data_IF_282785640685
#
_entry.id   IF_282785640685
#
_cell.length_a   1.000
_cell.length_b   1.000
_cell.length_c   1.000
_cell.angle_alpha   90.00
_cell.angle_beta   90.00
_cell.angle_gamma   90.00
#
_symmetry.space_group_name_H-M   'P 1'
#
loop_
_entity.id
_entity.type
_entity.pdbx_description
1 polymer ?
#
# COMPACT_ATOMS: atom_id res chain seq x y z
N UNK A 1 -25.62 -28.61 61.84
CA UNK A 1 -25.25 -27.98 63.31
C UNK A 1 -24.32 -27.36 62.79
N UNK A 2 -24.76 -26.08 62.81
CA UNK A 2 -23.66 -24.79 63.36
C UNK A 2 -22.45 -24.34 62.53
N UNK A 3 -22.50 -23.44 61.40
CA UNK A 3 -22.47 -22.32 61.01
C UNK A 3 -21.73 -21.72 62.39
N UNK A 4 -20.68 -20.77 62.26
CA UNK A 4 -19.97 -19.65 62.50
C UNK A 4 -20.10 -18.82 61.99
N UNK A 5 -20.14 -17.42 61.88
CA UNK A 5 -20.57 -15.89 61.53
C UNK A 5 -19.74 -15.39 62.97
N UNK A 6 -18.63 -14.43 62.05
CA UNK A 6 -17.64 -13.69 62.86
C UNK A 6 -18.87 -12.40 62.86
N UNK A 7 -19.48 -12.01 63.89
CA UNK A 7 -19.45 -10.04 64.15
C UNK A 7 -18.68 -9.48 64.37
N UNK A 8 -18.12 -8.12 64.40
CA UNK A 8 -17.74 -7.46 64.84
C UNK A 8 -18.43 -6.08 65.23
N UNK A 9 -18.93 -5.23 65.61
CA UNK A 9 -19.92 -4.40 65.97
C UNK A 9 -19.18 -2.90 65.20
N UNK A 10 -20.15 -1.90 65.07
CA UNK A 10 -19.96 -0.79 65.07
C UNK A 10 -20.24 0.09 66.32
N UNK A 11 -19.19 1.04 66.19
CA UNK A 11 -19.77 2.42 67.30
C UNK A 11 -19.92 3.29 66.67
N UNK A 12 -21.22 4.04 66.82
CA UNK A 12 -21.65 5.44 66.57
C UNK A 12 -20.78 6.56 67.42
N UNK A 13 -20.50 7.74 67.07
CA UNK A 13 -20.78 8.78 68.15
C UNK A 13 -20.88 9.95 67.15
N UNK A 14 -21.68 10.67 67.29
CA UNK A 14 -22.40 12.05 66.69
C UNK A 14 -21.72 12.80 67.28
N UNK A 15 -21.00 14.12 66.39
CA UNK A 15 -21.75 15.41 66.79
C UNK A 15 -21.48 16.59 65.56
N UNK A 16 -22.64 17.03 65.71
CA UNK A 16 -22.91 18.38 65.79
C UNK A 16 -22.46 19.55 64.51
N UNK A 17 -22.76 19.98 63.32
CA UNK A 17 -22.29 20.62 62.61
C UNK A 17 -22.53 22.33 63.33
N UNK A 18 -21.90 23.10 63.04
CA UNK A 18 -21.91 24.30 63.23
C UNK A 18 -21.41 25.14 62.20
N UNK A 19 -22.41 25.94 60.99
CA UNK A 19 -21.71 27.06 59.99
C UNK A 19 -20.55 27.89 60.62
N UNK A 20 -19.53 28.61 60.05
CA UNK A 20 -19.13 29.88 60.15
C UNK A 20 -18.35 30.31 58.71
N UNK A 21 -18.80 31.34 58.05
CA UNK A 21 -18.13 31.98 57.35
C UNK A 21 -17.27 31.86 56.46
N UNK A 22 -16.91 31.86 55.49
CA UNK A 22 -15.37 32.29 54.79
C UNK A 22 -14.72 33.28 55.29
N UNK A 23 -13.22 33.23 54.87
CA UNK A 23 -12.82 34.73 54.68
C UNK A 23 -11.83 34.05 52.81
N UNK A 24 -11.89 35.06 52.30
CA UNK A 24 -11.13 35.19 50.53
C UNK A 24 -9.43 34.72 51.41
N UNK A 25 -8.98 33.96 50.09
CA UNK A 25 -7.49 33.38 50.08
C UNK A 25 -6.94 33.18 49.06
N UNK A 26 -6.76 33.75 47.78
CA UNK A 26 -5.92 33.97 46.71
C UNK A 26 -6.08 32.39 45.77
N UNK A 27 -6.48 32.85 44.74
CA UNK A 27 -6.13 31.97 43.42
C UNK A 27 -4.83 31.59 43.28
N UNK A 28 -4.39 30.13 43.46
CA UNK A 28 -3.39 30.20 42.78
C UNK A 28 -3.88 29.04 41.50
N UNK A 29 -3.15 29.87 40.34
CA UNK A 29 -3.82 28.99 38.64
C UNK A 29 -2.83 27.81 38.48
N UNK A 30 -3.17 26.98 38.87
CA UNK A 30 -2.76 25.70 38.47
C UNK A 30 -2.77 25.16 36.85
N UNK A 31 -1.75 25.99 35.92
CA UNK A 31 -1.87 25.50 34.68
C UNK A 31 -1.80 24.21 34.02
N UNK A 32 -3.47 23.49 34.32
CA UNK A 32 -3.65 22.21 33.33
C UNK A 32 -3.04 22.73 31.91
N UNK A 33 -1.62 22.54 31.63
CA UNK A 33 -1.17 22.39 30.39
C UNK A 33 -1.64 20.80 29.79
N UNK A 34 -2.55 20.44 28.96
CA UNK A 34 -2.93 19.55 28.26
C UNK A 34 -1.83 19.27 27.33
N UNK A 35 -0.84 18.97 27.45
CA UNK A 35 -0.01 17.73 26.83
C UNK A 35 -0.48 16.58 25.97
N UNK A 36 -1.44 16.53 24.97
CA UNK A 36 -1.82 15.84 24.43
C UNK A 36 -0.49 14.98 23.97
N UNK A 37 -0.33 13.94 24.21
CA UNK A 37 0.72 13.24 23.33
C UNK A 37 1.20 13.14 22.38
N UNK A 38 2.24 13.44 22.03
CA UNK A 38 2.87 12.93 20.20
C UNK A 38 1.98 11.78 19.65
N UNK A 39 1.04 11.56 18.92
CA UNK A 39 1.18 10.29 18.49
C UNK A 39 2.60 9.72 18.23
N UNK A 40 2.61 8.41 18.87
CA UNK A 40 3.62 7.42 18.94
C UNK A 40 3.98 7.45 17.74
N UNK A 41 5.02 7.65 17.24
CA UNK A 41 5.70 7.22 15.62
C UNK A 41 5.04 5.93 15.25
N UNK A 42 4.57 5.46 14.19
CA UNK A 42 4.64 4.29 14.11
C UNK A 42 6.60 3.81 14.01
N UNK A 43 6.00 2.51 14.34
CA UNK A 43 7.59 1.90 14.14
C UNK A 43 7.63 0.67 13.11
N UNK A 44 8.63 0.58 12.70
CA UNK A 44 8.70 -0.74 11.63
C UNK A 44 8.63 -1.81 12.02
N UNK A 45 7.84 -2.46 11.42
CA UNK A 45 7.61 -4.07 11.62
C UNK A 45 8.15 -4.84 10.45
N UNK A 46 8.83 -5.73 10.56
CA UNK A 46 8.99 -6.41 8.85
C UNK A 46 8.82 -7.49 9.41
N UNK A 47 7.99 -8.53 8.45
CA UNK A 47 7.71 -9.96 8.87
C UNK A 47 7.61 -10.71 7.39
N UNK A 48 7.66 -12.06 7.61
CA UNK A 48 7.64 -13.14 6.11
C UNK A 48 6.75 -12.55 5.55
N UNK A 49 7.10 -12.56 4.02
CA UNK A 49 6.45 -12.49 2.76
C UNK A 49 5.45 -13.15 2.58
N UNK A 50 4.88 -14.67 3.62
CA UNK A 50 3.49 -15.41 3.03
C UNK A 50 3.51 -14.99 4.23
N UNK A 51 3.40 -14.08 5.10
CA UNK A 51 2.81 -13.88 6.76
C UNK A 51 1.82 -12.43 6.21
N UNK A 52 2.12 -11.24 5.34
CA UNK A 52 1.13 -10.43 4.83
C UNK A 52 0.19 -10.82 4.49
N UNK A 53 -1.29 -10.28 5.25
CA UNK A 53 -2.61 -10.35 4.39
C UNK A 53 -3.20 -9.54 4.05
N UNK A 54 -3.48 -9.93 2.72
CA UNK A 54 -4.01 -8.64 2.04
C UNK A 54 -5.19 -7.79 2.60
N UNK A 55 -5.39 -6.67 2.09
CA UNK A 55 -6.75 -6.36 2.41
C UNK A 55 -7.57 -6.84 1.39
N UNK A 56 -9.33 -7.13 1.44
CA UNK A 56 -10.21 -7.64 0.60
C UNK A 56 -11.00 -6.44 0.42
N UNK A 57 -10.92 -6.41 -1.06
CA UNK A 57 -11.24 -5.51 -1.96
C UNK A 57 -12.70 -4.94 -1.20
N UNK A 58 -13.00 -3.51 -1.14
CA UNK A 58 -13.68 -2.78 -0.16
C UNK A 58 -14.87 -2.60 -0.97
N UNK A 59 -16.04 -2.22 -1.22
CA UNK A 59 -17.32 -2.25 -1.65
C UNK A 59 -17.24 -0.49 -2.02
N UNK A 60 -17.22 -0.21 -3.73
CA UNK A 60 -16.61 1.20 -4.33
C UNK A 60 -18.25 2.10 -3.64
N UNK A 61 -17.96 2.93 -3.01
CA UNK A 61 -18.77 4.10 -2.61
C UNK A 61 -18.44 5.71 -3.26
N UNK A 62 -17.56 5.79 -3.15
CA UNK A 62 -16.98 7.54 -4.16
C UNK A 62 -16.67 7.05 -5.08
N UNK A 63 -16.84 8.44 -6.20
CA UNK A 63 -16.15 8.23 -7.64
C UNK A 63 -14.95 8.23 -7.62
N UNK A 64 -14.23 8.36 -6.85
CA UNK A 64 -13.02 7.77 -7.32
C UNK A 64 -12.68 6.33 -6.85
N UNK A 65 -13.38 5.54 -5.82
CA UNK A 65 -13.38 4.35 -5.51
C UNK A 65 -14.20 3.17 -6.78
N UNK A 66 -15.37 3.73 -7.40
CA UNK A 66 -16.10 3.07 -8.50
C UNK A 66 -15.06 3.53 -9.76
N UNK A 67 -14.01 4.52 -9.81
CA UNK A 67 -13.54 4.35 -11.07
C UNK A 67 -12.37 4.02 -11.27
N UNK A 68 -11.42 3.59 -9.53
CA UNK A 68 -10.21 2.41 -9.80
C UNK A 68 -11.05 1.13 -9.74
N UNK A 69 -12.20 0.52 -9.74
CA UNK A 69 -13.03 -0.28 -9.43
C UNK A 69 -12.65 -0.86 -11.34
N UNK A 70 -13.92 0.27 -11.78
CA UNK A 70 -14.15 0.14 -13.66
C UNK A 70 -13.20 0.07 -14.02
N UNK A 71 -11.96 0.70 -13.71
CA UNK A 71 -10.54 0.51 -14.53
C UNK A 71 -9.25 -0.02 -14.17
N UNK A 72 -9.67 -0.93 -13.57
CA UNK A 72 -8.72 -1.75 -12.43
C UNK A 72 -8.06 -2.96 -13.69
N UNK A 73 -6.83 -2.63 -13.73
CA UNK A 73 -5.79 -3.92 -14.97
C UNK A 73 -6.18 -5.26 -14.61
N UNK A 74 -5.80 -5.79 -15.59
CA UNK A 74 -5.59 -7.42 -15.76
C UNK A 74 -3.81 -7.42 -15.77
N UNK A 75 -3.49 -8.44 -14.55
CA UNK A 75 -1.66 -8.67 -14.82
C UNK A 75 -1.56 -10.04 -14.72
N UNK A 76 -0.46 -10.33 -15.44
CA UNK A 76 0.21 -11.34 -16.07
C UNK A 76 1.69 -11.43 -15.45
N UNK A 77 2.64 -12.21 -15.78
CA UNK A 77 3.62 -12.19 -15.70
C UNK A 77 4.32 -13.81 -16.65
N UNK A 78 5.30 -13.33 -17.35
CA UNK A 78 6.14 -14.04 -17.71
C UNK A 78 7.12 -15.05 -16.98
N UNK A 79 7.37 -16.21 -16.59
CA UNK A 79 7.74 -16.54 -15.28
C UNK A 79 8.45 -15.68 -14.49
N UNK A 80 8.15 -15.21 -13.99
CA UNK A 80 8.19 -13.99 -13.00
C UNK A 80 7.35 -14.00 -12.09
N UNK A 81 8.01 -13.13 -11.03
CA UNK A 81 6.84 -13.43 -9.51
C UNK A 81 5.26 -12.82 -9.74
N UNK A 82 4.48 -13.71 -9.06
CA UNK A 82 3.18 -13.24 -9.18
C UNK A 82 2.86 -11.86 -7.84
N UNK A 83 1.92 -11.11 -7.52
CA UNK A 83 1.94 -9.92 -6.83
C UNK A 83 1.55 -10.32 -5.54
N UNK A 84 2.32 -9.78 -4.48
CA UNK A 84 2.06 -10.04 -3.07
C UNK A 84 1.57 -8.55 -2.56
N UNK A 85 0.78 -9.32 -1.00
CA UNK A 85 0.72 -8.02 0.11
C UNK A 85 1.71 -7.35 0.45
N UNK A 86 1.86 -5.71 -0.07
CA UNK A 86 3.44 -5.54 0.77
C UNK A 86 3.03 -4.99 2.20
N UNK A 87 1.87 -4.95 2.58
CA UNK A 87 1.18 -4.27 3.82
C UNK A 87 0.10 -4.78 4.55
N UNK A 88 -0.06 -5.49 5.97
CA UNK A 88 -0.89 -5.88 6.29
C UNK A 88 -1.78 -4.30 6.97
N UNK A 89 -2.98 -4.72 8.08
CA UNK A 89 -3.64 -3.90 8.61
C UNK A 89 -3.38 -3.15 9.45
N UNK A 90 -2.32 -4.13 10.51
CA UNK A 90 -1.79 -3.24 11.33
C UNK A 90 -0.62 -2.24 10.94
N UNK A 91 -0.14 -2.44 9.54
CA UNK A 91 0.95 -1.41 9.30
C UNK A 91 2.25 -2.79 8.97
N UNK A 92 1.96 -3.93 9.55
CA UNK A 92 3.37 -4.70 8.90
C UNK A 92 3.77 -5.03 7.73
N UNK A 93 4.84 -4.77 7.26
CA UNK A 93 5.57 -4.81 5.93
C UNK A 93 6.01 -6.03 5.23
N UNK A 94 6.09 -6.33 4.22
CA UNK A 94 7.01 -7.30 3.72
C UNK A 94 8.17 -6.91 3.32
N UNK A 95 8.97 -8.87 4.11
CA UNK A 95 10.26 -8.41 4.21
C UNK A 95 11.07 -8.78 2.51
N UNK A 96 9.99 -8.97 1.44
CA UNK A 96 10.76 -9.44 0.65
C UNK A 96 11.03 -11.15 0.73
N UNK A 97 11.68 -11.80 -0.42
CA UNK A 97 12.21 -12.71 0.02
C UNK A 97 13.66 -12.41 0.48
N UNK A 98 13.62 -13.45 1.61
CA UNK A 98 15.14 -13.57 2.47
C UNK A 98 16.71 -14.44 1.79
N UNK A 99 17.72 -14.07 1.48
CA UNK A 99 18.85 -14.57 1.38
C UNK A 99 18.88 -15.87 2.63
N UNK A 100 19.55 -17.23 1.84
CA UNK A 100 20.04 -18.28 2.36
C UNK A 100 20.94 -18.62 1.84
N UNK A 101 22.06 -18.85 2.87
CA UNK A 101 23.20 -19.33 2.61
C UNK A 101 23.17 -20.85 1.58
N UNK A 102 23.76 -20.85 0.52
CA UNK A 102 23.83 -22.33 -0.10
C UNK A 102 24.92 -23.53 -0.02
N UNK A 103 24.83 -24.46 -0.18
CA UNK A 103 25.68 -25.05 0.27
C UNK A 103 27.55 -25.35 0.19
N UNK A 104 27.45 -24.33 -1.39
CA UNK A 104 28.85 -23.74 -1.92
C UNK A 104 29.40 -22.61 -1.04
N UNK A 105 28.38 -21.93 -0.05
CA UNK A 105 28.88 -20.64 0.63
C UNK A 105 28.62 -19.48 -0.08
N UNK A 106 27.32 -19.40 -1.29
CA UNK A 106 26.79 -18.35 -1.55
C UNK A 106 25.55 -18.08 -0.73
N UNK A 107 25.24 -17.03 -0.86
CA UNK A 107 23.69 -16.72 -0.77
C UNK A 107 22.51 -16.30 -1.76
N UNK A 108 21.73 -17.29 -1.47
CA UNK A 108 20.64 -16.86 -2.47
C UNK A 108 19.72 -16.77 -1.92
N UNK A 109 18.53 -15.92 -2.73
CA UNK A 109 16.78 -15.34 -2.16
C UNK A 109 16.28 -16.47 -2.23
N UNK A 110 15.84 -17.17 -1.01
CA UNK A 110 14.84 -18.15 -0.94
C UNK A 110 13.88 -18.49 -1.74
N UNK A 111 13.93 -19.47 -2.89
CA UNK A 111 13.04 -19.66 -3.96
C UNK A 111 13.52 -18.80 -4.95
N UNK A 112 14.68 -18.29 -4.94
CA UNK A 112 15.26 -18.34 -6.63
C UNK A 112 15.59 -19.51 -7.46
N UNK A 113 14.12 -19.55 -8.11
CA UNK A 113 13.77 -20.59 -8.98
C UNK A 113 12.52 -20.35 -9.39
N UNK A 114 11.36 -19.24 -9.59
CA UNK A 114 10.42 -18.64 -9.79
C UNK A 114 9.84 -19.49 -8.37
N UNK A 115 10.18 -20.26 -7.79
CA UNK A 115 9.05 -21.50 -6.86
C UNK A 115 8.93 -20.78 -5.39
N UNK A 116 9.86 -19.74 -5.34
CA UNK A 116 9.28 -19.11 -3.92
C UNK A 116 8.38 -17.63 -4.00
N UNK A 117 8.10 -17.54 -5.17
CA UNK A 117 7.22 -16.21 -5.35
C UNK A 117 6.14 -16.31 -6.60
N UNK A 118 5.56 -17.43 -6.55
CA UNK A 118 3.66 -18.04 -7.17
C UNK A 118 2.72 -17.34 -6.73
N UNK A 119 2.59 -17.38 -5.64
CA UNK A 119 1.58 -16.63 -4.87
C UNK A 119 1.42 -16.89 -2.97
N UNK A 120 1.02 -15.70 -2.87
CA UNK A 120 0.57 -16.04 -1.35
C UNK A 120 -0.31 -16.93 -0.91
N UNK A 121 -0.33 -17.57 0.36
CA UNK A 121 -1.08 -18.28 1.16
C UNK A 121 -2.67 -17.52 1.36
N UNK A 122 -2.50 -16.35 0.99
CA UNK A 122 -3.40 -15.33 1.44
C UNK A 122 -4.19 -14.71 0.34
N UNK A 123 -3.18 -14.78 -1.04
CA UNK A 123 -3.86 -13.90 -1.98
C UNK A 123 -2.81 -13.08 -2.77
N UNK A 124 -3.18 -12.31 -3.73
CA UNK A 124 -2.51 -11.48 -3.86
C UNK A 124 -3.36 -9.65 -3.96
N UNK A 125 -2.53 -8.79 -4.21
CA UNK A 125 -2.91 -7.19 -4.27
C UNK A 125 -2.50 -6.36 -5.27
N UNK A 126 -3.74 -5.74 -4.88
CA UNK A 126 -3.29 -4.54 -6.24
C UNK A 126 -3.73 -2.98 -5.51
N UNK A 127 -3.12 -2.15 -5.57
CA UNK A 127 -3.11 -0.63 -4.84
C UNK A 127 -3.60 0.20 -5.97
N UNK A 128 -4.39 1.39 -5.76
CA UNK A 128 -4.89 2.74 -6.22
C UNK A 128 -4.76 3.78 -5.51
N UNK A 129 -3.91 4.71 -6.32
CA UNK A 129 -4.06 6.70 -5.91
C UNK A 129 -4.30 6.99 -7.03
N UNK A 130 -5.33 8.17 -7.07
CA UNK A 130 -6.25 8.61 -7.77
C UNK A 130 -6.54 10.00 -7.66
N UNK A 131 -6.42 11.17 -8.39
CA UNK A 131 -6.76 12.46 -8.25
C UNK A 131 -6.63 13.46 -9.65
N UNK A 132 -7.62 14.21 -9.95
CA UNK A 132 -7.46 15.20 -11.09
C UNK A 132 -5.72 15.78 -11.47
N UNK A 133 -5.22 15.54 -12.47
CA UNK A 133 -3.71 16.48 -12.93
C UNK A 133 -4.09 16.84 -14.16
N UNK A 134 -3.71 18.07 -14.58
CA UNK A 134 -3.93 18.95 -15.14
C UNK A 134 -5.24 18.86 -16.33
N UNK A 135 -6.26 18.53 -15.50
CA UNK A 135 -7.92 18.53 -15.92
C UNK A 135 -8.45 17.36 -16.45
N UNK A 136 -7.17 16.12 -16.03
CA UNK A 136 -7.46 14.55 -16.93
C UNK A 136 -7.58 13.91 -15.32
N UNK A 137 -8.27 12.99 -15.24
CA UNK A 137 -8.22 11.97 -13.56
C UNK A 137 -6.96 11.20 -14.01
N UNK A 138 -6.27 10.64 -13.35
CA UNK A 138 -5.22 9.89 -13.05
C UNK A 138 -5.54 8.81 -12.26
N UNK A 139 -5.18 7.68 -12.24
CA UNK A 139 -5.29 6.66 -11.05
C UNK A 139 -4.05 6.09 -11.86
N UNK A 140 -3.61 6.16 -10.83
CA UNK A 140 -1.93 5.32 -10.74
C UNK A 140 -2.28 3.86 -10.08
N UNK A 141 -2.07 2.42 -10.71
CA UNK A 141 -1.78 1.15 -9.88
C UNK A 141 -0.51 0.86 -9.82
N UNK A 142 -0.30 0.05 -8.69
CA UNK A 142 1.05 -0.43 -8.31
C UNK A 142 0.80 -1.81 -7.71
N UNK A 143 1.60 -2.52 -8.46
CA UNK A 143 1.98 -4.04 -7.83
C UNK A 143 3.46 -4.47 -7.24
N UNK A 144 3.12 -4.66 -5.60
CA UNK A 144 3.91 -5.21 -5.26
C UNK A 144 5.01 -7.11 -5.62
N UNK A 145 6.11 -7.03 -5.78
CA UNK A 145 6.72 -8.28 -6.26
C UNK A 145 8.24 -8.50 -5.37
N UNK A 146 7.56 -9.55 -4.77
CA UNK A 146 9.07 -10.20 -4.04
C UNK A 146 10.15 -10.16 -4.19
N UNK A 147 10.85 -9.84 -5.55
CA UNK A 147 11.48 -10.09 -6.59
C UNK A 147 11.58 -9.90 -7.97
N UNK A 148 12.38 -9.31 -8.72
CA UNK A 148 12.41 -8.95 -9.83
C UNK A 148 13.67 -9.60 -10.59
N UNK A 149 13.27 -9.53 -12.09
CA UNK A 149 14.96 -9.79 -12.64
C UNK A 149 15.32 -8.21 -13.45
N UNK A 150 16.53 -8.02 -14.28
CA UNK A 150 17.31 -7.15 -14.45
C UNK A 150 18.51 -7.63 -15.21
N UNK A 151 19.06 -7.54 -16.12
CA UNK A 151 20.78 -8.02 -16.46
C UNK A 151 21.62 -8.10 -15.90
N UNK A 152 21.41 -6.87 -14.61
CA UNK A 152 22.82 -6.34 -14.04
C UNK A 152 22.76 -7.21 -12.63
N UNK A 153 21.30 -7.44 -12.11
CA UNK A 153 21.14 -7.87 -10.61
C UNK A 153 19.32 -8.59 -10.34
N UNK A 154 19.05 -9.74 -9.40
CA UNK A 154 18.02 -9.48 -9.32
C UNK A 154 17.96 -8.47 -7.74
N UNK A 155 16.45 -7.99 -8.26
CA UNK A 155 15.72 -7.19 -7.67
C UNK A 155 15.00 -7.54 -6.31
N UNK A 156 14.70 -6.88 -5.34
CA UNK A 156 13.86 -7.17 -3.92
C UNK A 156 12.93 -6.25 -3.88
N UNK A 157 11.80 -6.59 -3.58
CA UNK A 157 10.79 -6.19 -2.94
C UNK A 157 10.67 -4.37 -3.71
N UNK A 158 10.14 -5.37 -5.05
CA UNK A 158 9.91 -4.33 -6.49
C UNK A 158 8.14 -3.80 -6.87
N UNK A 159 8.10 -2.15 -6.86
CA UNK A 159 6.87 -2.03 -7.12
C UNK A 159 7.14 -1.91 -8.48
N UNK A 160 6.40 -2.39 -9.41
CA UNK A 160 5.67 -2.36 -10.63
C UNK A 160 4.15 -1.18 -10.93
N UNK A 161 4.12 -0.71 -11.68
CA UNK A 161 3.32 0.91 -12.37
C UNK A 161 2.84 1.08 -13.11
N UNK A 162 1.44 1.20 -13.11
CA UNK A 162 1.31 2.06 -14.35
C UNK A 162 -0.08 3.44 -14.05
N UNK A 163 -0.05 4.27 -14.91
CA UNK A 163 -1.13 5.33 -14.45
C UNK A 163 -2.47 5.19 -16.01
N UNK A 164 -3.59 4.84 -15.60
CA UNK A 164 -4.42 5.23 -16.51
C UNK A 164 -5.27 6.22 -16.41
N UNK A 165 -4.90 7.08 -17.45
CA UNK A 165 -5.52 8.37 -18.15
C UNK A 165 -7.12 8.40 -18.17
N UNK A 166 -8.19 9.05 -17.43
CA UNK A 166 -9.54 9.00 -17.89
C UNK A 166 -9.97 10.67 -18.27
N UNK A 167 -10.79 10.76 -19.10
CA UNK A 167 -11.48 11.90 -19.19
C UNK A 167 -12.19 11.98 -18.03
N UNK A 168 -12.68 12.37 -17.20
CA UNK A 168 -13.61 11.99 -15.97
C UNK A 168 -14.31 10.92 -15.76
N UNK A 169 -14.02 10.90 -14.25
CA UNK A 169 -14.41 9.46 -13.46
C UNK A 169 -16.16 9.78 -13.12
N UNK A 170 -16.46 10.65 -13.18
CA UNK A 170 -17.90 10.76 -12.57
C UNK A 170 -19.18 11.11 -13.65
N UNK A 171 -18.90 10.49 -14.88
CA UNK A 171 -19.14 10.57 -15.80
C UNK A 171 -19.71 9.27 -16.48
N UNK A 172 -21.16 8.81 -16.94
CA UNK A 172 -21.23 7.01 -16.87
C UNK A 172 -20.74 6.35 -18.62
N UNK A 173 -19.72 7.08 -19.15
CA UNK A 173 -19.26 7.28 -20.37
C UNK A 173 -17.95 7.62 -20.55
N UNK A 174 -16.68 6.96 -19.03
CA UNK A 174 -15.85 7.59 -18.59
C UNK A 174 -14.69 6.78 -19.76
N UNK A 175 -14.04 7.38 -20.03
CA UNK A 175 -13.27 6.52 -21.30
C UNK A 175 -11.83 6.69 -21.17
N UNK A 176 -10.79 5.71 -21.00
CA UNK A 176 -9.48 6.08 -21.42
C UNK A 176 -8.98 6.70 -22.51
N UNK A 177 -7.77 7.96 -22.09
CA UNK A 177 -7.72 9.01 -23.05
C UNK A 177 -5.83 8.55 -23.12
N UNK A 178 -4.92 7.74 -22.06
CA UNK A 178 -3.84 7.20 -22.45
C UNK A 178 -3.86 6.04 -21.47
N UNK A 179 -2.76 5.28 -21.40
CA UNK A 179 -2.24 4.43 -19.90
C UNK A 179 -0.57 4.46 -19.87
N UNK A 180 -0.21 4.88 -19.52
CA UNK A 180 1.63 5.41 -19.28
C UNK A 180 1.93 4.08 -18.12
N UNK A 181 2.79 3.44 -18.79
CA UNK A 181 3.68 2.40 -18.05
C UNK A 181 4.94 2.86 -17.73
N UNK A 182 5.33 2.09 -16.63
CA UNK A 182 6.65 1.83 -16.02
C UNK A 182 7.81 1.50 -17.30
N UNK A 183 8.47 2.31 -16.90
CA UNK A 183 9.65 2.40 -18.39
C UNK A 183 9.33 3.44 -19.83
N UNK A 184 7.83 4.18 -19.99
CA UNK A 184 7.61 5.16 -20.13
C UNK A 184 6.92 4.77 -21.79
N UNK A 185 6.35 3.35 -21.79
CA UNK A 185 5.51 3.29 -22.66
C UNK A 185 4.01 3.97 -22.64
N UNK A 186 3.69 4.72 -23.55
CA UNK A 186 2.55 5.32 -23.40
C UNK A 186 1.25 5.54 -24.77
N UNK A 187 0.47 4.71 -24.60
CA UNK A 187 -0.56 4.48 -25.59
C UNK A 187 -2.12 4.70 -25.27
N UNK A 188 -3.27 5.27 -26.08
CA UNK A 188 -4.17 4.73 -25.96
C UNK A 188 -4.67 3.10 -26.68
N UNK A 189 -5.17 2.23 -25.40
CA UNK A 189 -4.91 0.77 -25.77
C UNK A 189 -5.93 0.72 -27.06
N UNK A 190 -5.57 -0.29 -27.45
CA UNK A 190 -6.67 -0.82 -28.47
C UNK A 190 -7.41 -2.13 -27.39
N UNK A 191 -8.41 -2.25 -28.60
CA UNK A 191 -9.88 -2.73 -28.02
C UNK A 191 -9.46 -4.29 -27.71
N UNK A 192 -8.64 -5.17 -27.88
CA UNK A 192 -8.24 -6.60 -27.32
C UNK A 192 -7.11 -6.14 -26.76
N UNK A 193 -6.52 -5.07 -26.32
CA UNK A 193 -5.78 -4.44 -24.85
C UNK A 193 -6.66 -4.68 -24.02
N UNK A 194 -7.63 -4.10 -24.16
CA UNK A 194 -8.99 -3.98 -23.05
C UNK A 194 -9.77 -5.09 -22.53
N UNK A 195 -10.36 -5.27 -21.53
CA UNK A 195 -10.84 -6.57 -20.79
C UNK A 195 -12.38 -5.86 -20.70
N UNK A 196 -13.24 -6.27 -21.02
CA UNK A 196 -14.61 -5.08 -21.06
C UNK A 196 -14.89 -3.88 -21.70
N UNK A 197 -13.65 -3.55 -22.65
CA UNK A 197 -13.30 -2.60 -22.96
C UNK A 197 -13.07 -1.31 -22.39
N UNK A 198 -12.91 -1.52 -20.80
CA UNK A 198 -12.14 -0.96 -19.70
C UNK A 198 -10.89 -0.85 -19.37
N UNK A 199 -10.89 -2.51 -18.50
CA UNK A 199 -9.52 -3.04 -17.90
C UNK A 199 -8.09 -3.03 -18.63
N UNK A 200 -7.17 -2.13 -18.48
CA UNK A 200 -6.40 -2.52 -19.34
C UNK A 200 -5.66 -3.58 -19.02
N UNK A 201 -5.05 -4.49 -19.72
CA UNK A 201 -4.35 -5.83 -19.74
C UNK A 201 -3.32 -6.00 -19.81
N UNK A 202 -2.27 -6.04 -18.37
CA UNK A 202 -1.35 -5.87 -18.94
C UNK A 202 0.12 -7.02 -18.41
N UNK A 203 0.98 -6.96 -19.53
CA UNK A 203 2.31 -8.35 -18.68
C UNK A 203 3.80 -7.80 -18.65
N UNK A 204 3.85 -8.56 -17.27
CA UNK A 204 5.57 -7.75 -17.03
C UNK A 204 5.95 -9.02 -17.21
N UNK A 205 6.77 -8.50 -18.56
CA UNK A 205 7.77 -9.17 -19.76
C UNK A 205 9.69 -8.70 -19.27
N UNK A 206 10.61 -9.31 -20.10
CA UNK A 206 11.66 -9.43 -20.04
C UNK A 206 11.67 -7.63 -21.35
N UNK A 207 12.33 -6.38 -21.22
CA UNK A 207 12.46 -5.99 -22.22
C UNK A 207 13.66 -5.24 -22.03
N UNK A 208 13.84 -5.73 -23.59
CA UNK A 208 15.56 -5.27 -23.84
C UNK A 208 16.18 -3.94 -23.94
N UNK A 209 15.32 -3.06 -23.46
CA UNK A 209 15.64 -1.47 -23.63
C UNK A 209 15.47 -1.00 -22.49
N UNK A 210 15.14 -1.72 -21.69
CA UNK A 210 15.45 -1.44 -20.28
C UNK A 210 16.21 -2.21 -19.16
N UNK A 211 16.43 -2.96 -20.03
CA UNK A 211 17.88 -4.14 -19.25
C UNK A 211 16.74 -5.06 -18.53
N UNK A 212 15.73 -4.94 -18.00
CA UNK A 212 15.19 -5.99 -17.54
C UNK A 212 13.44 -5.99 -17.63
N UNK A 213 12.74 -6.61 -16.36
CA UNK A 213 11.13 -6.29 -16.98
C UNK A 213 10.09 -5.38 -16.30
N UNK A 214 9.59 -4.87 -17.88
CA UNK A 214 8.96 -4.16 -17.65
C UNK A 214 7.44 -4.49 -17.61
N UNK A 215 6.41 -3.70 -17.13
CA UNK A 215 4.90 -3.48 -17.55
C UNK A 215 4.54 -3.50 -19.14
N UNK A 216 4.09 -4.40 -20.10
CA UNK A 216 3.94 -4.04 -21.33
C UNK A 216 1.84 -4.48 -21.66
N UNK A 217 1.76 -3.28 -22.78
CA UNK A 217 0.04 -3.70 -22.91
C UNK A 217 0.09 -5.50 -23.74
N UNK A 218 -0.59 -6.28 -23.68
CA UNK A 218 -1.05 -7.68 -23.90
C UNK A 218 -2.18 -7.89 -24.43
N UNK A 219 -2.63 -8.50 -25.23
CA UNK A 219 -3.86 -9.08 -25.69
C UNK A 219 -4.47 -10.58 -25.17
N UNK A 220 -3.05 -10.72 -24.30
CA UNK A 220 -3.75 -11.95 -23.49
C UNK A 220 -4.72 -11.52 -22.07
N UNK A 221 -5.33 -12.56 -21.64
CA UNK A 221 -6.20 -12.15 -20.76
C UNK A 221 -4.94 -12.56 -19.20
N UNK A 222 -5.16 -11.69 -18.57
CA UNK A 222 -4.17 -11.54 -16.96
C UNK A 222 -4.78 -12.11 -15.74
N UNK A 223 -4.48 -11.91 -14.68
CA UNK A 223 -5.52 -12.38 -13.10
C UNK A 223 -5.68 -10.59 -12.65
N UNK A 224 -7.17 -10.95 -12.60
CA UNK A 224 -7.29 -9.59 -11.48
C UNK A 224 -6.68 -9.66 -9.68
N UNK A 225 -6.66 -8.94 -9.51
CA UNK A 225 -6.17 -8.98 -7.59
C UNK A 225 -6.96 -8.29 -6.87
N UNK A 226 -7.55 -7.91 -5.94
CA UNK A 226 -8.26 -7.89 -4.64
C UNK A 226 -7.54 -6.07 -4.57
N UNK A 227 -8.18 -5.21 -4.97
CA UNK A 227 -7.82 -3.53 -4.85
C UNK A 227 -8.25 -3.13 -3.65
N UNK A 228 -7.27 -2.36 -2.97
CA UNK A 228 -7.26 -1.65 -2.14
C UNK A 228 -7.34 -0.50 -2.57
N UNK A 229 -7.91 0.79 -2.51
CA UNK A 229 -7.50 2.53 -2.94
C UNK A 229 -6.92 3.23 -1.59
N UNK A 230 -6.04 4.18 -1.80
CA UNK A 230 -5.16 4.80 -0.76
C UNK A 230 -5.94 5.22 0.46
N UNK A 231 -6.75 5.80 -0.29
CA UNK A 231 -7.75 6.29 1.05
C UNK A 231 -8.93 5.67 2.08
N UNK A 232 -8.37 3.83 1.09
CA UNK A 232 -9.33 2.98 2.16
C UNK A 232 -8.02 2.08 3.21
N UNK A 233 -6.91 2.28 2.97
CA UNK A 233 -5.64 1.38 3.77
C UNK A 233 -5.94 2.42 5.32
N UNK A 234 -5.57 1.33 6.50
CA UNK A 234 -5.42 1.96 7.77
C UNK A 234 -4.39 2.82 7.59
N UNK A 235 -4.99 3.37 8.64
CA UNK A 235 -3.62 4.65 9.07
C UNK A 235 -2.48 3.95 9.14
N UNK A 236 -1.93 2.99 10.12
CA UNK A 236 -0.97 2.44 10.04
C UNK A 236 -0.21 1.48 8.66
N UNK A 237 -1.07 1.20 7.94
CA UNK A 237 -0.72 0.64 6.20
C UNK A 237 0.13 2.11 5.65
N UNK A 238 -1.03 2.95 5.55
CA UNK A 238 -0.80 4.34 4.97
C UNK A 238 0.47 4.76 5.40
N UNK A 239 0.70 4.98 6.90
CA UNK A 239 2.52 5.00 8.13
C UNK A 239 3.59 4.76 7.40
N UNK A 240 3.05 3.09 7.18
CA UNK A 240 4.30 2.01 6.81
C UNK A 240 4.56 2.24 5.41
N UNK A 241 3.38 2.29 4.63
CA UNK A 241 3.85 2.28 2.76
C UNK A 241 4.81 3.73 2.50
N UNK A 242 4.37 4.67 3.58
CA UNK A 242 5.08 6.38 3.20
C UNK A 242 6.37 6.41 3.85
N UNK A 243 6.58 5.35 4.59
CA UNK A 243 8.20 6.03 5.44
C UNK A 243 9.18 4.57 4.98
N UNK A 244 8.71 3.37 4.97
CA UNK A 244 9.59 2.20 4.97
C UNK A 244 9.93 2.53 2.99
N UNK A 245 11.26 1.79 3.22
CA UNK A 245 12.31 2.15 1.84
C UNK A 245 12.57 0.65 1.55
N UNK A 246 12.24 0.63 0.22
CA UNK A 246 11.84 -1.00 -0.57
C UNK A 246 12.99 -1.06 -1.49
N UNK A 247 13.49 -2.42 -1.92
CA UNK A 247 14.15 -2.45 -2.95
C UNK A 247 15.87 -2.86 -2.13
N UNK A 248 15.80 -3.01 -0.72
CA UNK A 248 17.23 -3.35 0.19
C UNK A 248 17.15 -4.79 -0.29
N UNK A 249 18.07 -5.76 -0.84
CA UNK A 249 19.26 -6.34 -0.11
C UNK A 249 20.47 -6.38 -1.15
N UNK A 250 21.97 -6.10 -1.82
CA UNK A 250 22.94 -5.63 -0.58
C UNK A 250 22.35 -3.99 0.12
N UNK A 251 22.94 -3.17 1.29
CA UNK A 251 22.90 -2.44 1.73
C UNK A 251 23.37 -0.97 0.46
N UNK A 252 23.96 -1.41 -0.18
CA UNK A 252 24.51 -0.45 -1.47
C UNK A 252 23.46 -0.38 -2.45
N UNK A 253 22.22 -1.18 -2.72
CA UNK A 253 21.08 -1.48 -3.62
C UNK A 253 20.63 0.27 -3.62
N UNK A 254 19.82 0.15 -4.92
CA UNK A 254 19.23 1.34 -4.72
C UNK A 254 17.90 1.41 -3.77
N UNK A 255 17.37 2.04 -3.23
CA UNK A 255 15.96 1.54 -2.24
C UNK A 255 15.54 2.60 -3.76
N UNK A 256 14.03 2.67 -3.16
CA UNK A 256 12.78 3.49 -3.77
C UNK A 256 11.57 3.40 -2.64
N UNK A 257 11.03 4.40 -3.29
CA UNK A 257 9.79 4.43 -2.18
C UNK A 257 8.83 4.12 -2.84
N UNK A 258 7.51 3.81 -2.22
CA UNK A 258 6.08 3.12 -2.79
C UNK A 258 5.50 4.41 -4.13
N UNK A 259 5.09 3.83 -4.91
CA UNK A 259 4.75 4.94 -6.21
C UNK A 259 3.81 5.94 -5.82
N UNK A 260 2.84 5.38 -4.86
CA UNK A 260 1.24 6.05 -4.29
C UNK A 260 1.67 6.63 -3.35
N UNK A 261 2.67 6.42 -2.35
CA UNK A 261 2.95 7.34 -1.31
C UNK A 261 2.79 9.08 -1.42
N UNK A 262 3.02 9.95 -0.54
CA UNK A 262 3.11 11.33 -0.55
C UNK A 262 3.79 12.00 -0.83
N UNK A 263 4.45 11.41 -0.67
CA UNK A 263 6.11 11.67 -1.78
C UNK A 263 6.62 12.01 -2.73
N UNK A 264 6.00 10.57 -3.63
CA UNK A 264 5.97 10.30 -4.45
C UNK A 264 5.19 10.00 -5.81
N UNK A 265 3.65 9.80 -5.17
CA UNK A 265 2.22 10.51 -6.50
C UNK A 265 2.08 10.96 -7.42
N UNK A 266 2.69 12.50 -6.76
CA UNK A 266 2.29 13.30 -7.76
C UNK A 266 3.47 14.00 -9.16
N UNK A 267 4.83 12.94 -8.33
CA UNK A 267 5.86 13.24 -9.10
C UNK A 267 5.96 11.94 -10.27
N UNK A 268 5.30 10.65 -10.08
CA UNK A 268 4.98 10.22 -11.04
C UNK A 268 3.89 10.16 -11.76
N UNK A 269 2.60 11.22 -11.91
CA UNK A 269 2.38 11.50 -12.34
C UNK A 269 2.49 12.67 -13.38
N UNK A 270 3.77 12.93 -12.91
CA UNK A 270 4.42 14.41 -13.69
C UNK A 270 5.37 13.97 -14.96
N UNK A 271 6.19 12.96 -14.31
CA UNK A 271 6.77 11.95 -15.16
C UNK A 271 5.58 11.46 -16.00
N UNK A 272 4.15 10.90 -15.60
CA UNK A 272 3.86 9.95 -16.67
C UNK A 272 2.88 11.04 -17.38
N UNK A 273 3.00 11.79 -17.59
CA UNK A 273 2.29 12.73 -18.49
C UNK A 273 2.00 12.91 -19.78
N UNK A 274 1.12 12.05 -20.35
CA UNK A 274 1.46 11.87 -21.97
C UNK A 274 0.80 12.94 -22.81
N UNK A 275 0.21 14.41 -22.59
CA UNK A 275 -0.31 14.99 -23.41
C UNK A 275 0.15 16.59 -23.75
N UNK A 276 1.63 16.01 -23.25
CA UNK A 276 2.98 16.96 -23.52
C UNK A 276 2.39 17.67 -24.96
N UNK A 277 2.00 19.08 -25.66
CA UNK A 277 2.49 19.54 -27.01
C UNK A 277 3.49 18.96 -27.41
N UNK A 278 3.85 18.45 -28.29
CA UNK A 278 4.84 18.77 -29.07
C UNK A 278 5.32 20.11 -29.83
N UNK A 279 6.05 21.21 -29.11
CA UNK A 279 6.56 21.93 -29.86
C UNK A 279 7.61 21.92 -31.08
#
# INVERSE_FOLDING_TARGET
>A
MKTDVFVCAALFAAAVAQGQKMPEGTAQQDDVSSSTPKPTRWAEVTIGCDQVKPFAQRKAETVSDKASVKFKPQFSTDNGCQPYPAVNEAGETSGGLVLRPTIDGGLELAGSGGEGCQGSPYGSQIYARSTWYEGIWAILYTWYLLKDETELSHQVRVWVHLVVWVNNPAVTNSTIRAVTMQGGTTKVPSGDELKDGVGVKVKHVWDEKNLGRMPQFTTEDGKEQDLITWDQLSENARSALNEVLWGELPPWAPSSKMPLSDDEFESHLKQSWPFRKKN
#
